data_IF_415987215822
#
_entry.id   IF_415987215822
#
_cell.length_a   1.000
_cell.length_b   1.000
_cell.length_c   1.000
_cell.angle_alpha   90.00
_cell.angle_beta   90.00
_cell.angle_gamma   90.00
#
_symmetry.space_group_name_H-M   'P 1'
#
loop_
_entity.id
_entity.type
_entity.pdbx_description
1 polymer ?
#
# COMPACT_ATOMS: atom_id res chain seq x y z
N UNK A 1 -6.48 14.93 39.05
CA UNK A 1 -7.01 15.68 37.65
C UNK A 1 -6.73 14.86 36.73
N UNK A 2 -7.72 14.29 36.12
CA UNK A 2 -8.14 13.10 35.65
C UNK A 2 -7.74 13.42 33.89
N UNK A 3 -6.35 13.77 33.18
CA UNK A 3 -6.81 13.80 31.48
C UNK A 3 -7.51 12.74 30.73
N UNK A 4 -8.69 13.56 30.63
CA UNK A 4 -9.49 12.95 29.40
C UNK A 4 -8.58 12.37 27.94
N UNK A 5 -8.74 11.25 27.71
CA UNK A 5 -8.10 10.80 26.36
C UNK A 5 -8.91 11.15 25.22
N UNK A 6 -8.77 11.58 24.13
CA UNK A 6 -9.07 12.52 22.91
C UNK A 6 -10.01 10.92 22.28
N UNK A 7 -10.92 10.74 22.00
CA UNK A 7 -11.63 9.72 21.54
C UNK A 7 -11.23 9.17 20.05
N UNK A 8 -10.45 7.97 20.03
CA UNK A 8 -10.27 7.86 19.08
C UNK A 8 -12.00 7.50 17.57
N UNK A 9 -11.62 8.49 17.02
CA UNK A 9 -12.93 8.40 16.07
C UNK A 9 -12.76 7.19 14.93
N UNK A 10 -13.52 5.74 15.27
CA UNK A 10 -13.38 4.81 14.35
C UNK A 10 -13.89 5.62 13.03
N UNK A 11 -13.92 5.16 11.66
CA UNK A 11 -14.44 5.31 10.47
C UNK A 11 -16.03 5.36 11.10
N UNK A 12 -17.25 6.46 10.56
CA UNK A 12 -18.03 6.38 10.60
C UNK A 12 -18.92 5.20 9.68
N UNK A 13 -19.60 4.23 9.96
CA UNK A 13 -20.24 3.51 9.55
C UNK A 13 -20.96 4.00 8.42
N UNK A 14 -21.21 3.96 6.59
CA UNK A 14 -21.95 4.18 5.85
C UNK A 14 -22.21 5.26 4.85
N UNK A 15 -21.04 5.92 4.49
CA UNK A 15 -21.25 6.76 3.77
C UNK A 15 -21.53 5.97 2.20
N UNK A 16 -22.44 6.18 1.26
CA UNK A 16 -22.42 6.02 0.02
C UNK A 16 -21.34 5.57 -0.49
N UNK A 17 -20.96 4.54 -1.22
CA UNK A 17 -19.82 3.70 -1.68
C UNK A 17 -20.16 4.53 -2.78
N UNK A 18 -19.12 5.77 -3.76
CA UNK A 18 -18.72 5.80 -5.08
C UNK A 18 -18.86 5.15 -5.74
N UNK A 19 -19.70 5.68 -7.47
CA UNK A 19 -19.35 4.06 -8.39
C UNK A 19 -18.15 3.62 -8.65
N UNK A 20 -18.43 2.15 -9.22
CA UNK A 20 -18.01 1.33 -9.58
C UNK A 20 -16.73 2.06 -10.85
N UNK A 21 -15.52 1.81 -10.70
CA UNK A 21 -14.11 2.62 -11.62
C UNK A 21 -13.48 1.60 -11.81
N UNK A 22 -13.07 1.43 -13.08
CA UNK A 22 -11.58 0.80 -13.51
C UNK A 22 -10.46 1.95 -12.72
N UNK A 23 -9.74 0.82 -12.63
CA UNK A 23 -8.57 1.85 -11.88
C UNK A 23 -6.98 1.09 -12.09
N UNK A 24 -6.23 1.77 -12.60
CA UNK A 24 -4.99 1.81 -12.34
C UNK A 24 -4.00 1.66 -10.88
N UNK A 25 -3.56 0.38 -10.20
CA UNK A 25 -3.09 0.64 -9.13
C UNK A 25 -1.07 0.63 -9.84
N UNK A 26 -0.41 1.47 -9.17
CA UNK A 26 0.66 1.74 -9.27
C UNK A 26 1.63 1.69 -7.83
N UNK A 27 2.81 0.72 -7.70
CA UNK A 27 3.16 0.22 -6.53
C UNK A 27 5.02 0.80 -7.06
N UNK A 28 5.29 2.05 -6.09
CA UNK A 28 6.33 2.21 -6.54
C UNK A 28 7.58 1.78 -5.54
N UNK A 29 9.22 1.55 -5.94
CA UNK A 29 9.80 1.36 -4.90
C UNK A 29 10.09 2.79 -3.93
N UNK A 30 10.86 2.75 -3.22
CA UNK A 30 10.89 3.59 -1.85
C UNK A 30 12.71 3.95 -2.57
N UNK A 31 13.17 4.08 -3.45
CA UNK A 31 13.92 4.49 -4.48
C UNK A 31 13.33 5.61 -5.43
N UNK A 32 11.58 5.33 -5.43
CA UNK A 32 10.92 6.11 -6.77
C UNK A 32 10.67 5.43 -8.22
N UNK A 33 11.49 4.63 -8.09
CA UNK A 33 11.51 3.51 -9.45
C UNK A 33 10.39 2.48 -9.84
N UNK A 34 9.34 2.32 -10.34
CA UNK A 34 7.89 1.72 -10.62
C UNK A 34 8.45 0.60 -10.37
N UNK A 35 7.80 -0.26 -9.33
CA UNK A 35 7.78 -1.39 -8.72
C UNK A 35 6.93 -2.55 -9.21
N UNK A 36 5.43 -2.21 -9.51
CA UNK A 36 4.14 -2.64 -10.38
C UNK A 36 3.42 -1.78 -10.27
N UNK A 37 2.54 -2.56 -11.48
CA UNK A 37 1.28 -1.65 -11.81
C UNK A 37 0.19 -2.97 -12.28
N UNK A 38 -1.29 -3.27 -12.19
CA UNK A 38 -2.12 -3.65 -12.38
C UNK A 38 -3.04 -3.08 -12.61
N UNK A 39 -4.40 -3.61 -12.94
CA UNK A 39 -5.77 -3.16 -13.27
C UNK A 39 -6.41 -4.33 -12.59
N UNK A 40 -8.01 -2.82 -11.86
CA UNK A 40 -8.76 -3.58 -11.30
C UNK A 40 -9.93 -2.62 -10.77
N UNK A 41 -10.89 -2.85 -10.44
CA UNK A 41 -12.32 -2.24 -10.03
C UNK A 41 -12.80 -1.50 -8.50
N UNK A 42 -12.62 -0.53 -8.87
CA UNK A 42 -12.64 0.26 -7.57
C UNK A 42 -13.53 0.60 -7.06
N UNK A 43 -13.84 0.68 -5.88
CA UNK A 43 -14.79 1.09 -5.02
C UNK A 43 -14.47 2.42 -4.01
N UNK A 44 -14.68 3.84 -3.72
CA UNK A 44 -14.34 4.50 -2.77
C UNK A 44 -15.10 4.79 -1.95
N UNK A 45 -14.47 4.87 -0.45
CA UNK A 45 -15.28 5.49 0.88
C UNK A 45 -14.62 6.86 1.59
N UNK A 46 -15.12 6.80 2.68
CA UNK A 46 -14.52 7.83 2.76
C UNK A 46 -12.99 7.71 4.07
N UNK A 47 -11.68 8.42 2.77
CA UNK A 47 -10.83 8.04 3.27
C UNK A 47 -9.69 6.59 2.67
N UNK A 48 -10.22 5.86 1.92
CA UNK A 48 -10.14 4.73 1.41
C UNK A 48 -10.36 3.98 0.07
N UNK A 49 -9.60 3.45 -0.46
CA UNK A 49 -10.17 3.02 -1.95
C UNK A 49 -9.74 1.38 -2.12
N UNK A 50 -11.09 0.49 -2.07
CA UNK A 50 -11.18 -0.78 -2.14
C UNK A 50 -10.63 -1.32 -3.58
N UNK A 51 -10.26 -1.92 -4.07
CA UNK A 51 -9.40 -2.72 -5.44
C UNK A 51 -10.11 -3.94 -5.52
N UNK A 52 -11.13 -4.62 -6.07
CA UNK A 52 -11.01 -5.70 -6.75
C UNK A 52 -9.83 -6.46 -7.62
N UNK A 53 -9.42 -6.97 -7.83
CA UNK A 53 -8.42 -7.92 -8.67
C UNK A 53 -8.38 -9.28 -8.70
N UNK A 54 -7.67 -10.03 -10.04
CA UNK A 54 -7.89 -11.64 -10.06
C UNK A 54 -6.27 -11.36 -10.00
N UNK A 55 -5.60 -12.50 -9.48
CA UNK A 55 -3.86 -12.86 -9.31
C UNK A 55 -4.37 -13.41 -10.86
N UNK A 56 -3.68 -13.25 -11.31
CA UNK A 56 -3.19 -13.86 -13.20
C UNK A 56 -1.98 -14.84 -13.13
N UNK A 57 -0.92 -14.15 -11.80
CA UNK A 57 0.55 -14.83 -12.06
C UNK A 57 0.50 -16.07 -11.96
N UNK A 58 1.92 -16.62 -11.76
CA UNK A 58 2.42 -17.94 -11.27
C UNK A 58 1.98 -17.73 -10.20
N UNK A 59 1.91 -18.88 -9.39
CA UNK A 59 2.19 -19.14 -8.04
C UNK A 59 3.03 -18.85 -7.28
N UNK A 60 2.73 -17.71 -6.41
CA UNK A 60 3.80 -17.24 -5.60
C UNK A 60 3.37 -17.49 -3.52
N UNK A 61 4.65 -17.73 -3.41
CA UNK A 61 4.19 -18.22 -1.82
C UNK A 61 5.21 -17.12 -0.71
N UNK A 62 4.06 -16.29 -0.23
CA UNK A 62 4.29 -15.37 0.70
C UNK A 62 4.38 -15.80 2.22
N UNK A 63 5.21 -16.67 2.81
CA UNK A 63 5.52 -17.09 3.87
C UNK A 63 4.35 -18.73 4.41
N UNK A 64 3.25 -18.42 5.17
CA UNK A 64 2.10 -19.75 5.03
C UNK A 64 0.99 -19.43 4.04
N UNK A 65 0.94 -18.20 3.47
CA UNK A 65 0.15 -17.80 2.49
C UNK A 65 0.61 -17.97 0.80
N UNK A 66 -0.03 -18.53 0.13
CA UNK A 66 -0.15 -19.15 -1.32
C UNK A 66 -0.87 -17.84 -2.04
N UNK A 67 -0.23 -17.16 -3.11
CA UNK A 67 -1.06 -16.71 -4.50
C UNK A 67 -1.13 -17.48 -5.32
N UNK A 68 -2.16 -17.38 -5.80
CA UNK A 68 -2.33 -18.60 -6.82
C UNK A 68 -3.50 -18.19 -8.40
N UNK A 69 -3.09 -18.20 -9.30
CA UNK A 69 -3.56 -18.74 -10.65
C UNK A 69 -5.47 -18.29 -10.15
N UNK A 70 -6.43 -17.05 -10.51
CA UNK A 70 -7.71 -17.12 -10.04
C UNK A 70 -7.81 -16.86 -8.38
N UNK A 71 -7.60 -16.77 -7.64
CA UNK A 71 -7.38 -15.95 -6.97
C UNK A 71 -7.63 -14.56 -6.66
N UNK A 72 -8.84 -14.42 -5.72
CA UNK A 72 -9.89 -13.09 -5.52
C UNK A 72 -8.74 -12.46 -4.68
N UNK A 73 -8.36 -10.97 -4.95
CA UNK A 73 -7.73 -10.01 -4.16
C UNK A 73 -8.74 -8.61 -3.97
N UNK A 74 -9.34 -8.31 -2.73
CA UNK A 74 -9.87 -7.12 -1.98
C UNK A 74 -8.65 -6.84 -1.56
N UNK A 75 -8.30 -4.96 -1.99
CA UNK A 75 -6.82 -4.67 -2.08
C UNK A 75 -7.41 -3.43 -1.52
N UNK A 76 -7.33 -3.25 0.22
CA UNK A 76 -7.97 -1.70 0.74
C UNK A 76 -6.82 -0.61 1.11
N UNK A 77 -6.45 0.52 0.32
CA UNK A 77 -5.56 1.17 0.56
C UNK A 77 -6.28 2.98 1.05
N UNK A 78 -5.18 3.15 2.01
CA UNK A 78 -6.14 4.26 2.62
C UNK A 78 -5.04 5.98 2.46
N UNK A 79 -5.75 6.90 2.42
CA UNK A 79 -5.34 8.06 2.10
C UNK A 79 -4.31 8.88 3.19
N UNK A 80 -4.73 8.21 4.61
CA UNK A 80 -3.62 8.80 5.71
C UNK A 80 -3.20 7.71 6.35
N UNK A 81 -3.24 6.04 6.04
CA UNK A 81 -2.66 5.04 6.59
C UNK A 81 -1.31 4.56 6.03
N UNK A 82 -0.37 4.18 6.89
CA UNK A 82 1.00 3.81 6.51
C UNK A 82 0.92 2.04 5.80
N UNK A 83 -0.21 1.57 5.35
CA UNK A 83 -0.36 0.56 4.83
C UNK A 83 -0.96 0.13 3.88
N UNK A 84 -1.11 -0.91 3.32
CA UNK A 84 -2.37 -1.41 2.68
C UNK A 84 -3.10 -2.86 3.27
N UNK A 85 -3.88 -3.32 2.73
CA UNK A 85 -4.29 -5.05 2.97
C UNK A 85 -4.96 -5.38 2.16
N UNK A 86 -4.56 -6.98 1.55
CA UNK A 86 -5.04 -7.21 0.77
C UNK A 86 -6.22 -8.88 1.00
N UNK A 87 -7.27 -8.95 1.09
CA UNK A 87 -8.11 -10.13 1.60
C UNK A 87 -7.91 -11.25 0.40
N UNK A 88 -7.01 -12.15 0.73
CA UNK A 88 -6.98 -13.22 -0.19
C UNK A 88 -7.61 -14.45 -0.29
N UNK A 89 -8.89 -14.57 -1.23
CA UNK A 89 -9.71 -15.55 -1.31
C UNK A 89 -9.56 -16.42 -2.29
N UNK A 90 -9.65 -17.54 -2.55
CA UNK A 90 -9.70 -18.47 -3.39
C UNK A 90 -10.55 -18.56 -4.44
N UNK A 91 -10.43 -18.65 -5.41
CA UNK A 91 -11.27 -18.79 -6.70
C UNK A 91 -12.69 -19.62 -6.39
N UNK A 92 -14.12 -19.02 -6.41
CA UNK A 92 -15.39 -19.79 -6.61
C UNK A 92 -15.19 -20.88 -7.58
N UNK A 93 -15.38 -22.44 -6.91
CA UNK A 93 -15.69 -23.29 -8.11
C UNK A 93 -16.76 -23.05 -9.03
N UNK A 94 -16.09 -23.49 -10.31
CA UNK A 94 -17.54 -22.64 -11.28
C UNK A 94 -18.64 -23.93 -11.46
N UNK A 95 -19.78 -23.14 -11.12
CA UNK A 95 -21.10 -23.92 -10.96
C UNK A 95 -21.44 -23.80 -9.58
N UNK A 96 -21.21 -23.10 -9.08
CA UNK A 96 -21.88 -22.81 -7.29
C UNK A 96 -21.68 -21.00 -7.57
N UNK A 97 -22.59 -21.00 -7.96
CA UNK A 97 -23.16 -19.49 -7.44
C UNK A 97 -24.35 -19.83 -5.84
N UNK A 98 -22.95 -19.81 -5.26
CA UNK A 98 -24.06 -19.54 -3.93
C UNK A 98 -23.87 -18.60 -3.08
N UNK A 99 -24.96 -18.03 -2.72
CA UNK A 99 -24.79 -16.58 -1.99
C UNK A 99 -23.87 -17.76 -0.76
N UNK A 100 -22.74 -16.92 -0.74
CA UNK A 100 -21.77 -16.75 0.04
C UNK A 100 -20.68 -16.54 -0.24
N UNK A 101 -19.39 -16.31 1.03
CA UNK A 101 -18.49 -15.63 0.87
C UNK A 101 -17.51 -16.63 0.04
N UNK A 102 -16.40 -16.05 -0.44
CA UNK A 102 -15.31 -17.48 -0.99
C UNK A 102 -14.66 -17.16 0.17
N UNK A 103 -13.81 -18.50 -0.13
CA UNK A 103 -13.02 -19.47 1.00
C UNK A 103 -12.17 -18.39 1.41
N UNK A 104 -11.77 -18.04 2.12
CA UNK A 104 -10.82 -16.93 2.75
C UNK A 104 -9.26 -17.75 3.12
N UNK A 105 -8.34 -17.15 1.97
CA UNK A 105 -6.80 -18.22 2.78
C UNK A 105 -6.31 -17.29 3.32
N UNK A 106 -6.71 -15.77 3.14
CA UNK A 106 -5.73 -15.18 4.41
C UNK A 106 -6.15 -13.53 4.43
N UNK A 107 -5.22 -12.99 5.18
CA UNK A 107 -4.49 -11.53 4.93
C UNK A 107 -3.34 -11.26 4.66
N UNK A 108 -2.93 -10.32 3.43
CA UNK A 108 -1.29 -9.94 2.93
C UNK A 108 -1.18 -8.30 3.44
N UNK A 109 -0.52 -7.85 4.48
CA UNK A 109 -0.25 -6.83 5.24
C UNK A 109 0.81 -5.99 4.38
N UNK A 110 0.48 -5.16 3.62
CA UNK A 110 1.61 -4.18 2.98
C UNK A 110 2.43 -3.15 4.03
N UNK A 111 3.16 -3.01 4.58
CA UNK A 111 3.78 -1.45 5.20
C UNK A 111 3.70 -0.65 3.73
N UNK A 112 3.36 0.18 3.37
CA UNK A 112 3.26 1.24 2.13
C UNK A 112 3.06 2.78 2.91
N UNK A 113 3.67 4.05 2.06
CA UNK A 113 3.12 5.32 2.39
C UNK A 113 1.15 4.94 2.25
N UNK A 114 0.98 6.28 2.68
CA UNK A 114 -0.54 6.12 2.40
C UNK A 114 -0.58 6.60 0.75
N UNK A 115 -1.65 5.96 0.43
CA UNK A 115 -2.29 6.18 -1.29
C UNK A 115 -2.68 7.19 -1.55
N UNK A 116 -2.58 7.40 -3.17
CA UNK A 116 -2.96 8.54 -3.44
C UNK A 116 -3.42 8.36 -4.61
N UNK A 117 -5.10 8.81 -5.09
CA UNK A 117 -5.30 8.68 -6.97
C UNK A 117 -5.14 9.98 -7.24
N UNK A 118 -4.01 10.12 -7.98
CA UNK A 118 -4.21 10.75 -8.95
C UNK A 118 -5.40 10.91 -10.59
N UNK A 119 -5.34 11.54 -11.05
CA UNK A 119 -6.31 11.82 -12.27
C UNK A 119 -5.69 11.20 -13.54
N UNK A 120 -6.69 10.84 -14.25
CA UNK A 120 -6.02 10.72 -15.64
C UNK A 120 -5.56 11.30 -16.67
N UNK A 121 -4.39 11.51 -16.69
CA UNK A 121 -3.08 12.48 -17.32
C UNK A 121 -3.34 13.27 -16.96
N UNK A 122 -2.61 13.70 -15.20
CA UNK A 122 -1.88 14.29 -14.66
C UNK A 122 -0.58 13.99 -14.63
N UNK A 123 0.21 13.00 -14.88
CA UNK A 123 1.76 13.02 -14.95
C UNK A 123 2.38 13.66 -15.70
N UNK A 124 3.57 13.92 -15.44
CA UNK A 124 4.62 14.34 -16.10
C UNK A 124 5.46 13.81 -16.94
N UNK A 125 5.18 12.54 -17.36
CA UNK A 125 5.53 11.70 -17.91
C UNK A 125 5.11 11.83 -19.63
N UNK A 126 6.30 12.09 -20.18
CA UNK A 126 6.46 12.63 -21.56
C UNK A 126 5.66 10.95 -22.20
N UNK A 127 5.16 10.37 -22.34
CA UNK A 127 4.50 9.25 -22.89
C UNK A 127 3.25 8.57 -22.34
N UNK A 128 1.86 8.35 -22.13
CA UNK A 128 1.15 7.77 -21.44
C UNK A 128 1.13 6.55 -21.88
N UNK A 129 0.98 5.43 -20.73
CA UNK A 129 0.77 3.99 -20.81
C UNK A 129 -0.24 3.76 -21.26
N UNK A 130 -0.24 2.69 -21.91
CA UNK A 130 -1.66 1.70 -22.46
C UNK A 130 -2.93 1.93 -21.49
N UNK A 131 -3.82 2.49 -21.87
CA UNK A 131 -4.93 3.16 -20.74
C UNK A 131 -4.95 4.07 -20.49
N UNK A 132 -5.03 5.38 -21.36
CA UNK A 132 -5.23 6.88 -21.29
C UNK A 132 -6.50 6.71 -20.95
N UNK A 133 -7.13 7.31 -19.49
CA UNK A 133 -8.27 7.72 -19.61
C UNK A 133 -8.65 7.10 -18.20
N UNK A 134 -8.12 6.20 -17.43
CA UNK A 134 -8.40 5.72 -16.03
C UNK A 134 -7.46 6.80 -15.04
N UNK A 135 -8.30 6.72 -13.58
CA UNK A 135 -7.50 7.11 -12.49
C UNK A 135 -6.26 6.63 -12.10
N UNK A 136 -5.70 6.57 -11.32
CA UNK A 136 -4.21 5.68 -11.02
C UNK A 136 -4.44 6.00 -9.65
N UNK A 137 -4.00 4.59 -8.84
CA UNK A 137 -4.24 4.69 -7.29
C UNK A 137 -2.53 4.48 -7.00
N UNK A 138 -1.73 5.21 -6.53
CA UNK A 138 -0.62 5.07 -6.14
C UNK A 138 -0.19 4.97 -4.64
N UNK A 139 1.17 4.59 -4.52
CA UNK A 139 2.09 4.40 -3.29
C UNK A 139 3.35 3.64 -3.79
N UNK A 140 4.53 4.31 -2.35
CA UNK A 140 5.55 3.64 -2.41
C UNK A 140 5.26 2.37 -1.15
N UNK A 141 5.60 1.67 -1.79
CA UNK A 141 6.16 0.05 -0.80
C UNK A 141 6.75 0.33 0.02
N UNK A 142 6.71 0.04 1.04
CA UNK A 142 8.14 -0.17 2.46
C UNK A 142 9.02 -1.75 2.63
N UNK A 143 8.32 -2.08 1.62
CA UNK A 143 9.18 -3.83 1.84
C UNK A 143 8.55 -4.82 3.39
N UNK A 144 8.38 -4.34 4.27
CA UNK A 144 7.92 -5.06 5.30
C UNK A 144 6.45 -5.33 5.10
N UNK A 145 6.43 -6.69 5.26
CA UNK A 145 5.13 -7.23 5.22
C UNK A 145 4.54 -8.12 6.15
N UNK A 146 3.32 -8.27 6.38
CA UNK A 146 3.02 -9.17 6.89
C UNK A 146 1.73 -10.18 6.78
N UNK A 147 1.58 -11.76 7.12
CA UNK A 147 0.45 -12.28 6.45
C UNK A 147 0.08 -12.57 7.94
N UNK A 148 -1.98 -12.48 8.06
CA UNK A 148 -2.35 -12.98 8.63
C UNK A 148 -4.00 -14.20 8.04
N UNK A 149 -3.32 -15.15 8.86
CA UNK A 149 -4.02 -16.83 8.45
C UNK A 149 -5.59 -16.61 9.01
N UNK A 150 -6.76 -17.34 8.78
CA UNK A 150 -8.39 -17.17 9.41
C UNK A 150 -7.73 -17.90 10.60
N UNK A 151 -6.94 -18.11 11.32
CA UNK A 151 -7.06 -19.04 12.60
C UNK A 151 -5.92 -17.73 13.65
N UNK A 152 -5.98 -16.59 12.92
CA UNK A 152 -4.87 -15.78 13.72
C UNK A 152 -3.43 -15.84 14.01
N UNK A 153 -3.13 -16.87 13.61
CA UNK A 153 -1.93 -16.79 13.30
C UNK A 153 -1.08 -15.70 12.19
N UNK A 154 -0.64 -15.14 12.67
CA UNK A 154 0.37 -14.39 11.87
C UNK A 154 1.88 -14.57 11.56
N UNK A 155 2.49 -13.44 11.03
CA UNK A 155 3.98 -13.47 10.57
C UNK A 155 4.71 -12.50 9.45
N UNK A 156 5.76 -11.46 10.12
CA UNK A 156 6.37 -10.86 9.51
C UNK A 156 6.96 -11.70 8.13
N UNK A 157 7.27 -10.82 7.10
CA UNK A 157 7.60 -11.03 5.94
C UNK A 157 8.90 -10.24 5.73
N UNK A 158 9.99 -10.18 5.08
CA UNK A 158 10.78 -9.37 4.37
C UNK A 158 11.38 -8.33 5.52
N UNK A 159 11.84 -8.75 6.85
CA UNK A 159 12.32 -7.90 7.46
C UNK A 159 14.00 -7.42 7.22
N UNK A 160 14.87 -8.33 6.83
CA UNK A 160 16.05 -8.44 5.98
C UNK A 160 15.92 -6.97 4.94
N UNK A 161 14.94 -6.99 3.59
CA UNK A 161 14.97 -6.06 3.38
C UNK A 161 14.11 -4.84 4.15
N UNK A 162 13.44 -4.95 4.72
CA UNK A 162 13.17 -3.35 5.92
C UNK A 162 14.48 -2.79 6.11
N UNK A 163 15.19 -3.58 6.81
CA UNK A 163 16.65 -3.40 7.15
C UNK A 163 17.46 -2.59 6.54
N UNK A 164 17.28 -3.55 5.51
CA UNK A 164 18.36 -2.68 4.03
C UNK A 164 17.57 -1.21 3.97
N UNK A 165 16.38 -1.33 3.70
CA UNK A 165 15.41 -0.29 3.27
C UNK A 165 16.21 1.40 4.26
N UNK A 166 16.19 0.60 5.23
CA UNK A 166 16.30 1.55 6.39
C UNK A 166 17.75 2.11 6.32
N UNK A 167 18.88 1.25 5.77
CA UNK A 167 20.03 1.65 5.40
C UNK A 167 20.04 2.94 4.87
N UNK A 168 19.63 2.58 3.36
CA UNK A 168 19.81 3.51 2.27
C UNK A 168 19.79 5.27 2.59
N UNK A 169 18.69 5.36 3.85
CA UNK A 169 18.58 6.91 4.31
C UNK A 169 19.64 7.75 4.71
N UNK A 170 20.76 6.99 5.30
CA UNK A 170 21.86 7.06 5.57
C UNK A 170 23.00 8.07 4.78
N UNK A 171 23.24 7.84 3.56
CA UNK A 171 24.01 8.48 2.52
C UNK A 171 23.78 9.99 2.11
N UNK A 172 23.23 11.32 2.88
CA UNK A 172 23.60 12.43 2.29
C UNK A 172 25.10 12.97 2.59
N UNK A 173 24.83 12.90 0.73
CA UNK A 173 25.95 13.43 0.12
C UNK A 173 27.31 14.23 1.02
N UNK A 174 28.30 14.24 1.77
CA UNK A 174 29.14 15.05 2.29
C UNK A 174 29.45 16.25 1.01
N UNK A 175 29.25 17.38 1.53
CA UNK A 175 29.27 18.51 0.85
C UNK A 175 31.39 18.20 0.58
N UNK A 176 31.30 17.83 -0.73
CA UNK A 176 32.96 18.21 -1.21
C UNK A 176 32.83 19.68 -1.32
N UNK A 177 33.77 19.83 -0.26
CA UNK A 177 34.19 21.46 -0.30
C UNK A 177 34.90 21.41 -1.44
N UNK A 178 34.40 22.59 -2.35
CA UNK A 178 35.24 23.52 -3.14
C UNK A 178 35.28 24.53 -3.25
N UNK A 179 36.32 24.92 -3.12
CA UNK A 179 36.33 27.17 -3.67
C UNK A 179 35.33 27.58 -3.43
N UNK A 180 36.06 28.63 -1.92
CA UNK A 180 35.55 30.17 -2.35
C UNK A 180 35.69 30.90 -3.53
N UNK A 181 34.68 31.56 -3.67
CA UNK A 181 34.79 33.31 -4.06
C UNK A 181 33.74 34.20 -3.93
N UNK A 182 33.18 35.04 -2.70
CA UNK A 182 32.85 36.63 -2.88
C UNK A 182 31.47 36.25 -3.51
N UNK A 183 30.84 37.10 -2.24
CA UNK A 183 29.95 38.61 -2.16
C UNK A 183 29.24 38.87 -3.17
N UNK A 184 27.93 39.39 -2.43
CA UNK A 184 26.90 40.45 -2.94
C UNK A 184 25.84 40.60 -1.78
N UNK A 185 25.77 41.60 -1.11
CA UNK A 185 24.82 41.89 -0.20
C UNK A 185 23.38 41.80 -1.13
N UNK A 186 22.12 41.99 -0.37
CA UNK A 186 21.64 43.08 0.63
C UNK A 186 19.70 42.40 0.86
N UNK A 187 19.30 43.40 1.98
CA UNK A 187 18.19 42.83 2.65
C UNK A 187 16.45 43.14 2.24
N UNK A 188 15.38 42.32 2.56
CA UNK A 188 14.40 43.22 3.33
C UNK A 188 13.18 42.33 3.34
N UNK A 189 12.90 42.35 4.67
CA UNK A 189 11.66 41.69 5.40
C UNK A 189 10.41 41.17 5.33
N UNK A 190 9.81 40.00 5.48
CA UNK A 190 8.04 40.25 5.48
C UNK A 190 7.91 38.85 6.26
N UNK A 191 7.28 39.15 7.55
CA UNK A 191 6.46 38.54 8.66
C UNK A 191 5.36 38.01 8.11
N UNK A 192 5.33 36.68 8.83
CA UNK A 192 4.25 35.53 8.33
C UNK A 192 4.66 34.09 8.90
N UNK A 193 4.00 34.07 10.30
CA UNK A 193 3.76 32.36 10.97
C UNK A 193 2.39 32.47 11.05
N UNK A 194 1.52 31.73 10.96
CA UNK A 194 2.06 29.83 11.16
C UNK A 194 0.62 28.75 10.32
N UNK A 195 1.79 27.65 9.51
CA UNK A 195 0.64 26.76 9.19
C UNK A 195 1.47 25.49 9.30
N UNK A 196 0.76 24.83 10.69
CA UNK A 196 1.47 23.54 11.15
C UNK A 196 0.46 22.45 10.05
N UNK A 197 1.67 21.91 8.83
CA UNK A 197 1.26 21.49 8.23
C UNK A 197 0.98 19.94 8.50
N UNK A 198 0.10 19.25 8.57
CA UNK A 198 -0.05 17.62 8.95
C UNK A 198 0.51 16.67 7.97
N UNK A 199 1.15 15.95 8.23
CA UNK A 199 1.67 15.04 7.59
C UNK A 199 2.34 15.26 6.27
N UNK A 200 3.31 15.98 5.57
CA UNK A 200 4.01 15.69 4.59
C UNK A 200 4.43 14.40 4.14
N UNK A 201 3.55 13.34 3.36
CA UNK A 201 4.14 12.47 2.31
C UNK A 201 6.14 12.83 2.23
N UNK A 202 6.71 11.80 1.86
CA UNK A 202 7.68 11.84 1.38
C UNK A 202 7.88 12.56 0.10
N UNK A 203 8.37 14.43 0.34
CA UNK A 203 9.23 15.02 -1.18
C UNK A 203 9.78 14.27 -1.92
N UNK A 204 8.90 14.43 -3.14
CA UNK A 204 8.64 13.70 -4.62
C UNK A 204 10.28 14.39 -5.18
N UNK A 205 10.55 15.21 -4.58
CA UNK A 205 11.65 15.97 -5.05
C UNK A 205 13.48 15.31 -4.95
N UNK A 206 13.05 14.64 -4.12
CA UNK A 206 14.53 14.23 -3.03
C UNK A 206 15.01 12.82 -2.92
N UNK A 207 14.05 11.97 -3.19
CA UNK A 207 14.34 10.43 -3.18
C UNK A 207 14.95 9.87 -2.06
N UNK A 208 14.58 10.54 -0.98
CA UNK A 208 15.35 10.00 0.30
C UNK A 208 14.31 9.52 1.20
N UNK A 209 14.67 8.29 1.73
CA UNK A 209 14.01 7.26 2.49
C UNK A 209 13.82 8.27 3.87
N UNK A 210 12.40 8.64 4.14
CA UNK A 210 12.26 9.30 5.74
C UNK A 210 12.38 8.16 6.48
N UNK A 211 13.18 7.23 6.98
CA UNK A 211 13.71 6.57 8.29
C UNK A 211 12.50 6.43 9.39
N UNK A 212 12.62 7.72 9.45
CA UNK A 212 11.84 7.85 11.56
C UNK A 212 10.40 7.74 10.88
N UNK A 213 9.70 8.04 9.96
CA UNK A 213 8.34 7.84 9.30
C UNK A 213 7.75 6.11 9.14
N UNK A 214 9.07 6.11 8.36
CA UNK A 214 8.77 4.37 8.55
C UNK A 214 9.16 3.36 9.53
N UNK A 215 9.72 3.59 10.41
CA UNK A 215 9.67 3.10 11.47
C UNK A 215 8.58 3.19 12.58
N UNK A 216 8.26 4.63 12.55
CA UNK A 216 7.06 4.67 13.29
C UNK A 216 5.63 3.78 13.00
N UNK A 217 5.36 3.79 11.47
CA UNK A 217 4.73 3.20 10.64
C UNK A 217 4.84 1.70 11.52
N UNK A 218 6.30 1.18 10.49
CA UNK A 218 6.09 -0.52 11.54
C UNK A 218 6.17 -0.70 12.70
N UNK A 219 6.16 0.17 13.46
CA UNK A 219 5.97 -0.09 15.29
C UNK A 219 4.27 0.11 15.50
N UNK A 220 3.91 1.11 14.82
CA UNK A 220 2.42 1.41 15.12
C UNK A 220 1.54 -0.17 14.82
N UNK A 221 2.19 -0.26 13.33
CA UNK A 221 1.24 -1.85 12.56
C UNK A 221 1.97 -2.59 13.34
N UNK A 222 2.98 -3.07 14.35
CA UNK A 222 3.17 -4.05 15.31
C UNK A 222 2.53 -4.34 15.99
N UNK A 223 2.22 -3.02 16.70
CA UNK A 223 1.43 -2.88 18.42
C UNK A 223 -0.31 -3.79 18.06
N UNK A 224 -0.42 -3.40 16.61
CA UNK A 224 -1.75 -3.94 16.30
C UNK A 224 -2.22 -5.41 15.83
N UNK A 225 -1.41 -5.59 15.05
CA UNK A 225 -0.60 -7.32 14.98
C UNK A 225 -0.94 -7.77 16.22
N UNK A 226 0.04 -7.50 17.36
CA UNK A 226 0.41 -8.02 18.11
C UNK A 226 -0.79 -7.97 19.44
N UNK A 227 -1.80 -7.33 19.04
CA UNK A 227 -2.54 -6.79 20.17
C UNK A 227 -3.86 -8.62 19.53
N UNK A 228 -4.28 -8.27 18.52
CA UNK A 228 -5.39 -9.14 18.31
C UNK A 228 -5.06 -9.18 16.11
N UNK A 229 -4.02 -9.88 15.59
CA UNK A 229 -4.02 -9.51 14.25
C UNK A 229 -5.27 -10.07 13.55
N UNK A 230 -6.06 -11.28 13.91
CA UNK A 230 -7.35 -11.50 12.76
C UNK A 230 -8.22 -10.73 13.15
N UNK A 231 -8.75 -10.02 14.59
CA UNK A 231 -9.77 -8.61 14.40
C UNK A 231 -9.48 -7.54 14.57
N UNK A 232 -8.02 -7.17 13.87
CA UNK A 232 -7.52 -6.23 13.62
C UNK A 232 -7.85 -6.05 12.23
N UNK A 233 -7.26 -7.01 11.46
CA UNK A 233 -7.28 -6.67 9.90
C UNK A 233 -8.98 -7.70 9.09
N UNK A 234 -9.74 -8.24 9.98
CA UNK A 234 -10.95 -8.20 9.41
C UNK A 234 -12.59 -7.13 10.06
N UNK A 235 -11.79 -6.18 10.86
CA UNK A 235 -12.57 -5.58 11.39
C UNK A 235 -11.64 -4.06 10.82
N UNK A 236 -11.06 -3.76 9.75
CA UNK A 236 -10.61 -2.87 9.03
C UNK A 236 -11.57 -1.88 7.94
N UNK A 237 -12.92 -3.39 7.78
CA UNK A 237 -13.76 -3.02 7.05
C UNK A 237 -15.04 -3.30 6.52
N UNK A 238 -16.11 -3.61 5.97
CA UNK A 238 -16.66 -4.36 5.64
C UNK A 238 -16.52 -5.25 4.86
N UNK A 239 -15.43 -6.20 4.56
CA UNK A 239 -15.18 -7.08 3.46
C UNK A 239 -16.10 -7.72 2.48
N UNK A 240 -17.41 -8.03 3.06
CA UNK A 240 -18.23 -9.08 2.23
C UNK A 240 -19.02 -7.84 1.97
N UNK A 241 -19.18 -6.69 2.28
CA UNK A 241 -19.89 -5.70 1.65
C UNK A 241 -19.62 -5.22 0.31
N UNK A 242 -17.63 -4.93 0.53
CA UNK A 242 -16.90 -4.62 -0.52
C UNK A 242 -17.13 -5.72 -1.55
N UNK A 243 -17.11 -7.08 -0.98
CA UNK A 243 -17.40 -7.94 -2.56
C UNK A 243 -18.42 -7.84 -3.05
N UNK A 244 -19.19 -7.78 -2.01
CA UNK A 244 -20.81 -7.78 -2.83
C UNK A 244 -20.96 -6.65 -3.71
N UNK A 245 -20.43 -5.46 -3.26
CA UNK A 245 -20.61 -4.06 -4.40
C UNK A 245 -19.76 -4.25 -5.70
N UNK A 246 -18.79 -4.66 -5.26
CA UNK A 246 -17.70 -5.14 -6.80
C UNK A 246 -17.89 -5.86 -7.28
N UNK A 247 -18.20 -7.15 -7.15
CA UNK A 247 -18.80 -8.60 -7.83
C UNK A 247 -20.66 -7.76 -8.33
N UNK A 248 -21.26 -7.00 -7.63
CA UNK A 248 -22.50 -6.52 -8.73
C UNK A 248 -22.24 -5.30 -9.85
N UNK A 249 -21.22 -5.30 -9.79
CA UNK A 249 -20.89 -4.06 -10.98
C UNK A 249 -20.05 -4.32 -12.18
N UNK A 250 -20.11 -5.70 -12.53
CA UNK A 250 -20.04 -5.76 -13.62
C UNK A 250 -18.54 -7.16 -13.73
N UNK A 251 -17.96 -7.55 -14.89
CA UNK A 251 -16.92 -8.72 -14.93
C UNK A 251 -15.49 -7.96 -14.59
N UNK A 252 -14.96 -8.31 -13.71
CA UNK A 252 -13.59 -7.77 -13.26
C UNK A 252 -12.37 -8.16 -14.26
N UNK A 253 -11.78 -6.78 -14.49
CA UNK A 253 -10.85 -7.28 -15.65
C UNK A 253 -9.92 -8.42 -15.78
N UNK A 254 -9.02 -9.25 -16.32
CA UNK A 254 -8.44 -9.65 -15.97
C UNK A 254 -7.14 -9.32 -16.35
N UNK A 255 -6.55 -8.64 -15.02
CA UNK A 255 -5.19 -7.71 -15.26
C UNK A 255 -4.37 -8.37 -16.32
N UNK A 256 -3.80 -7.82 -17.26
CA UNK A 256 -2.92 -8.46 -18.05
C UNK A 256 -1.48 -8.16 -17.81
N UNK A 257 -0.80 -9.41 -17.64
CA UNK A 257 0.72 -9.57 -17.20
C UNK A 257 1.17 -8.36 -17.46
N UNK A 258 1.78 -7.92 -15.96
CA UNK A 258 2.66 -6.56 -15.88
C UNK A 258 3.99 -7.58 -15.86
N UNK A 259 4.75 -7.14 -16.24
CA UNK A 259 6.64 -7.57 -16.20
C UNK A 259 7.03 -7.14 -15.23
N UNK A 260 7.19 -7.88 -13.87
CA UNK A 260 8.00 -8.05 -13.08
C UNK A 260 9.36 -8.49 -12.82
N UNK A 261 10.28 -7.25 -13.24
CA UNK A 261 11.55 -8.08 -12.86
C UNK A 261 11.59 -7.27 -11.17
N UNK A 262 11.69 -8.38 -10.12
CA UNK A 262 11.58 -8.24 -9.05
C UNK A 262 13.73 -7.96 -8.58
N UNK A 263 14.19 -7.19 -8.02
CA UNK A 263 15.20 -7.19 -7.17
C UNK A 263 15.25 -8.16 -6.11
N UNK A 264 16.22 -9.74 -6.25
CA UNK A 264 16.03 -9.84 -5.02
C UNK A 264 15.45 -10.58 -4.39
N UNK A 265 15.19 -12.39 -4.75
CA UNK A 265 14.68 -13.49 -4.18
C UNK A 265 16.44 -13.76 -4.12
N UNK A 266 17.64 -13.38 -3.22
CA UNK A 266 18.57 -14.19 -3.02
C UNK A 266 18.20 -14.46 -1.32
N UNK A 267 17.88 -15.68 -1.48
CA UNK A 267 17.78 -16.31 0.13
C UNK A 267 17.10 -17.35 -0.06
N UNK A 268 17.88 -18.91 -0.81
CA UNK A 268 17.39 -20.21 0.00
C UNK A 268 18.62 -20.21 1.19
N UNK A 269 17.74 -20.63 2.58
CA UNK A 269 18.49 -20.79 3.76
C UNK A 269 18.58 -22.33 3.12
N UNK A 270 19.63 -22.90 3.23
CA UNK A 270 20.17 -24.53 3.60
C UNK A 270 20.74 -24.60 4.60
N UNK A 271 19.43 -25.19 4.92
CA UNK A 271 19.75 -25.48 6.65
C UNK A 271 21.09 -26.78 6.70
N UNK A 272 22.13 -27.10 8.01
CA UNK A 272 23.14 -27.83 8.03
C UNK A 272 22.75 -29.10 8.17
N UNK A 273 23.18 -29.98 7.34
CA UNK A 273 23.20 -31.83 7.72
C UNK A 273 24.54 -31.61 8.06
#
# INVERSE_FOLDING_TARGET
MAMARPPCAGPAAGGPSRPVTEVEVEARLATGGLKATWQGVMVEGPGWWCVAAIWTRRPTQAGPLTFAPGDRLLEVYWADRWYNVFRVAAPEPAGRLRRGARRLKGYYVNLATPARLAEAGTAACRRPPAGAGRPRLVYVDGVLDAVVLPDGRWRWLDRAEFRHLLGLGGRGRGTARCGSATAGAGPDAGAGGPARSAGAGPDEATGTVDRAAWIAAARRLAVRLARDAQAFVAGLVPWDDLERALDGAGTVPVAPGADHRQPGTAGRERAPG
#
